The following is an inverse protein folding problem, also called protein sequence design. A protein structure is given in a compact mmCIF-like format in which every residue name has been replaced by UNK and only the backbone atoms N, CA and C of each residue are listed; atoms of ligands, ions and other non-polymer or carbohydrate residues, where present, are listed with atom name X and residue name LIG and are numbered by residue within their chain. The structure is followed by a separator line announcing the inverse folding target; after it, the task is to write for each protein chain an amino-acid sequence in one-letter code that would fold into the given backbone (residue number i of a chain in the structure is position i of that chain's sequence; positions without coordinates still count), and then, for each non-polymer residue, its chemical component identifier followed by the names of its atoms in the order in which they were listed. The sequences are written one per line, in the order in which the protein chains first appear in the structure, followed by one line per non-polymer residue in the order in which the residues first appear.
data_IF_641184805868
#
_entry.id   IF_641184805868
#
_cell.length_a   1.000
_cell.length_b   1.000
_cell.length_c   1.000
_cell.angle_alpha   90.00
_cell.angle_beta   90.00
_cell.angle_gamma   90.00
#
_symmetry.space_group_name_H-M   'P 1'
#
loop_
_entity.id
_entity.type
_entity.pdbx_description
1 polymer ?
#
# COMPACT_ATOMS: atom_id res chain seq x y z
N UNK A 1 -72.09 -10.82 4.23
CA UNK A 1 -70.90 -11.85 5.02
C UNK A 1 -69.82 -10.68 4.67
N UNK A 2 -69.27 -9.92 5.34
CA UNK A 2 -68.00 -9.14 4.88
C UNK A 2 -66.45 -9.72 4.93
N UNK A 3 -66.20 -9.43 3.64
CA UNK A 3 -64.47 -9.59 3.36
C UNK A 3 -63.73 -9.14 4.22
N UNK A 4 -62.73 -9.90 4.41
CA UNK A 4 -61.72 -9.74 4.93
C UNK A 4 -60.90 -9.32 4.11
N UNK A 5 -60.23 -8.83 3.30
CA UNK A 5 -58.42 -8.58 2.61
C UNK A 5 -57.42 -8.99 3.62
N UNK A 6 -56.94 -9.94 3.98
CA UNK A 6 -55.51 -10.11 5.05
C UNK A 6 -54.43 -9.35 3.94
N UNK A 7 -53.40 -8.27 4.30
CA UNK A 7 -52.44 -7.34 3.92
C UNK A 7 -51.40 -8.41 4.15
N UNK A 8 -50.74 -9.46 3.31
CA UNK A 8 -49.27 -10.22 3.07
C UNK A 8 -48.17 -9.25 3.46
N UNK A 9 -47.64 -9.08 4.40
CA UNK A 9 -46.48 -8.07 4.86
C UNK A 9 -45.35 -9.19 4.82
N UNK A 10 -44.95 -8.86 3.21
CA UNK A 10 -43.58 -9.48 2.74
C UNK A 10 -42.39 -8.77 3.69
N UNK A 11 -41.69 -9.53 4.50
CA UNK A 11 -40.53 -8.92 5.30
C UNK A 11 -39.26 -9.39 4.72
N UNK A 12 -39.15 -8.11 3.47
CA UNK A 12 -37.74 -7.83 2.50
C UNK A 12 -36.72 -7.87 3.85
N UNK A 13 -36.02 -8.85 3.86
CA UNK A 13 -34.66 -9.07 4.41
C UNK A 13 -33.85 -8.69 3.77
N UNK A 14 -33.46 -7.39 3.64
CA UNK A 14 -32.18 -6.96 3.33
C UNK A 14 -31.04 -6.62 3.82
N UNK A 15 -30.14 -8.19 2.97
CA UNK A 15 -28.71 -8.04 3.97
C UNK A 15 -27.65 -6.93 3.31
N UNK A 16 -27.70 -5.89 4.20
CA UNK A 16 -26.13 -5.02 3.71
C UNK A 16 -25.24 -5.65 3.79
N UNK A 17 -24.23 -6.07 2.41
CA UNK A 17 -23.54 -6.60 2.37
C UNK A 17 -22.22 -5.58 2.56
N UNK A 18 -21.80 -5.55 3.56
CA UNK A 18 -20.91 -4.88 3.91
C UNK A 18 -19.60 -4.70 3.16
N UNK A 19 -19.50 -3.42 2.61
CA UNK A 19 -17.91 -3.46 1.62
C UNK A 19 -16.63 -3.76 2.34
N UNK A 20 -15.94 -4.70 1.45
CA UNK A 20 -14.72 -5.30 1.91
C UNK A 20 -14.05 -4.67 2.75
N UNK A 21 -13.64 -5.28 3.79
CA UNK A 21 -12.55 -4.04 4.31
C UNK A 21 -11.43 -4.38 4.21
N UNK A 22 -11.19 -5.02 3.65
CA UNK A 22 -9.91 -5.84 2.86
C UNK A 22 -9.97 -5.63 1.49
N UNK A 23 -8.65 -5.34 0.14
CA UNK A 23 -8.48 -5.11 -0.65
C UNK A 23 -7.52 -6.10 -1.01
N UNK A 24 -6.99 -6.17 -2.59
CA UNK A 24 -5.83 -7.17 -2.88
C UNK A 24 -4.90 -6.18 -2.14
N UNK A 25 -3.56 -7.14 -1.82
CA UNK A 25 -2.46 -6.49 -1.51
C UNK A 25 -1.49 -5.74 -3.23
N UNK A 26 -1.60 -3.96 -3.13
CA UNK A 26 -1.21 -3.37 -3.21
C UNK A 26 0.97 -3.73 -3.20
N UNK A 27 1.26 -3.89 -4.41
CA UNK A 27 2.54 -3.89 -4.83
C UNK A 27 2.94 -3.15 -5.81
N UNK A 28 3.92 -2.44 -6.05
CA UNK A 28 4.70 -1.43 -6.89
C UNK A 28 5.48 -2.39 -7.35
N UNK A 29 4.71 -3.08 -8.86
CA UNK A 29 6.47 -3.37 -9.65
C UNK A 29 7.05 -2.27 -10.97
N UNK A 30 8.16 -2.60 -10.74
CA UNK A 30 9.09 -1.96 -11.88
C UNK A 30 8.56 -0.15 -12.30
N UNK A 31 8.55 0.49 -11.10
CA UNK A 31 8.39 1.46 -11.63
C UNK A 31 9.88 2.67 -12.07
N UNK A 32 9.47 3.30 -12.94
CA UNK A 32 10.47 4.24 -13.95
C UNK A 32 10.77 5.03 -13.00
N UNK A 33 12.33 4.92 -13.28
CA UNK A 33 13.17 6.14 -12.69
C UNK A 33 14.05 6.67 -13.91
N UNK A 34 13.39 7.86 -13.59
CA UNK A 34 14.19 9.44 -14.43
C UNK A 34 15.41 8.82 -15.49
N UNK A 35 16.05 8.63 -17.04
CA UNK A 35 17.25 9.15 -17.29
C UNK A 35 18.08 10.07 -16.26
N UNK A 36 19.42 9.92 -16.31
CA UNK A 36 20.46 10.67 -15.45
C UNK A 36 20.71 10.55 -14.18
N UNK A 37 19.82 9.69 -13.36
CA UNK A 37 19.44 9.73 -12.28
C UNK A 37 20.79 8.45 -11.68
N UNK A 38 21.40 8.64 -10.85
CA UNK A 38 22.32 7.58 -10.56
C UNK A 38 21.99 6.79 -9.22
N UNK A 39 21.70 5.71 -9.40
CA UNK A 39 21.86 4.64 -8.50
C UNK A 39 21.67 5.05 -6.84
N UNK A 40 22.73 5.60 -6.90
CA UNK A 40 22.62 6.24 -5.27
C UNK A 40 21.89 7.77 -4.90
N UNK A 41 21.43 8.15 -6.43
CA UNK A 41 20.37 9.55 -5.70
C UNK A 41 18.95 8.77 -6.13
N UNK A 42 18.80 7.38 -6.28
CA UNK A 42 17.55 6.30 -6.63
C UNK A 42 17.30 5.98 -5.03
N UNK A 43 18.30 4.99 -4.32
CA UNK A 43 18.66 5.00 -3.09
C UNK A 43 17.91 5.95 -1.83
N UNK A 44 18.69 7.30 -2.28
CA UNK A 44 18.57 8.41 -1.32
C UNK A 44 17.29 9.13 -1.52
N UNK A 45 16.69 8.90 -2.65
CA UNK A 45 14.92 9.30 -2.75
C UNK A 45 14.37 8.38 -2.17
N UNK A 46 14.30 7.53 -1.77
CA UNK A 46 13.49 5.95 -1.58
C UNK A 46 13.69 6.36 -0.17
N UNK A 47 15.06 6.72 0.46
CA UNK A 47 15.24 6.40 2.18
C UNK A 47 14.37 8.01 2.41
N UNK A 48 14.47 8.67 2.09
CA UNK A 48 13.80 10.35 2.14
C UNK A 48 12.37 10.21 2.19
N UNK A 49 11.93 9.00 1.05
CA UNK A 49 10.82 9.32 0.90
C UNK A 49 9.92 8.62 1.76
N UNK A 50 10.62 7.80 2.24
CA UNK A 50 10.04 7.07 3.71
C UNK A 50 10.56 7.21 4.83
N UNK A 51 11.63 7.78 5.31
CA UNK A 51 11.64 8.47 6.47
C UNK A 51 10.62 9.61 6.64
N UNK A 52 10.41 10.60 5.74
CA UNK A 52 9.20 11.84 5.72
C UNK A 52 7.96 11.01 5.93
N UNK A 53 7.53 10.25 5.23
CA UNK A 53 6.26 9.13 6.08
C UNK A 53 6.09 8.72 6.98
N UNK A 54 7.48 8.64 7.56
CA UNK A 54 7.36 7.77 8.97
C UNK A 54 7.88 6.36 8.67
N UNK A 55 8.42 5.69 7.51
CA UNK A 55 9.02 5.22 7.59
C UNK A 55 10.36 4.34 8.38
N UNK A 56 10.36 3.55 9.03
CA UNK A 56 12.08 3.40 9.16
C UNK A 56 12.53 2.11 8.20
N UNK A 57 13.71 2.49 7.41
CA UNK A 57 14.17 2.63 6.10
C UNK A 57 15.88 1.72 6.43
N UNK A 58 15.70 0.55 6.38
CA UNK A 58 17.06 0.05 6.06
C UNK A 58 17.70 -0.64 4.66
N UNK A 59 18.95 -0.59 4.67
CA UNK A 59 19.37 -1.32 3.34
C UNK A 59 20.05 -2.62 3.60
N UNK A 60 19.41 -3.60 3.39
CA UNK A 60 19.48 -4.82 4.06
C UNK A 60 20.37 -5.47 3.37
N UNK A 61 20.89 -5.26 1.90
CA UNK A 61 21.82 -5.85 1.16
C UNK A 61 21.55 -4.43 -0.25
N UNK A 62 22.43 -4.25 -0.89
CA UNK A 62 22.94 -3.60 -2.18
C UNK A 62 21.53 -3.62 -3.10
N UNK A 63 20.61 -2.71 -3.64
CA UNK A 63 19.78 -2.53 -3.80
C UNK A 63 18.13 -2.99 -3.55
N UNK A 64 18.47 -3.26 -2.25
CA UNK A 64 17.05 -3.73 -1.22
C UNK A 64 17.39 -2.79 -0.17
N UNK A 65 16.30 -2.17 0.31
CA UNK A 65 15.91 -1.41 1.54
C UNK A 65 14.45 -1.99 1.79
N UNK A 66 14.67 -2.49 3.32
CA UNK A 66 13.51 -2.86 4.34
C UNK A 66 12.80 -1.50 4.59
N UNK A 67 11.78 -1.36 4.31
CA UNK A 67 10.79 -0.82 4.99
C UNK A 67 9.82 -1.05 5.84
N UNK A 68 9.94 -0.35 7.14
CA UNK A 68 8.80 -0.74 8.33
C UNK A 68 8.68 0.27 8.81
N UNK A 69 6.77 0.65 8.84
CA UNK A 69 5.65 1.71 9.57
C UNK A 69 4.81 0.56 10.41
N UNK A 70 4.88 1.68 11.97
CA UNK A 70 3.92 0.84 12.82
C UNK A 70 3.10 2.50 13.06
N UNK A 71 2.02 2.27 13.09
CA UNK A 71 0.63 3.27 13.15
C UNK A 71 -0.31 2.76 14.09
N UNK A 72 -0.20 3.36 15.78
CA UNK A 72 -1.14 2.86 16.48
C UNK A 72 -0.16 0.98 17.02
N UNK A 73 -1.44 0.27 16.64
CA UNK A 73 -1.30 -0.92 16.31
C UNK A 73 -1.02 -1.77 15.14
N UNK A 74 -1.09 -1.14 14.12
CA UNK A 74 -0.97 -1.82 12.93
C UNK A 74 0.59 -1.75 12.07
N UNK A 75 0.98 -2.57 11.88
CA UNK A 75 2.39 -2.54 11.15
C UNK A 75 2.39 -3.24 10.05
N UNK A 76 3.32 -2.71 9.03
CA UNK A 76 3.53 -2.94 8.02
C UNK A 76 5.30 -3.38 7.48
N UNK A 77 5.73 -4.55 6.94
CA UNK A 77 7.07 -4.77 6.45
C UNK A 77 6.78 -4.81 4.83
N UNK A 78 7.53 -3.97 4.60
CA UNK A 78 8.32 -3.73 2.62
C UNK A 78 9.57 -3.91 2.47
N UNK A 79 9.52 -4.68 1.67
CA UNK A 79 10.92 -4.56 0.73
C UNK A 79 10.93 -3.46 -0.01
N UNK A 80 12.00 -2.72 -0.89
CA UNK A 80 12.11 -1.96 -1.99
C UNK A 80 13.17 -2.15 -2.36
N UNK A 81 12.89 -2.76 -3.80
CA UNK A 81 14.14 -3.70 -4.89
C UNK A 81 14.56 -1.73 -5.91
N UNK A 82 15.38 -1.61 -6.06
CA UNK A 82 15.79 -0.50 -6.64
C UNK A 82 17.18 -0.50 -7.64
N UNK A 83 17.33 -0.36 -8.72
CA UNK A 83 18.80 -0.08 -9.92
C UNK A 83 18.32 1.35 -10.39
N UNK A 84 19.54 1.52 -10.96
CA UNK A 84 19.28 2.73 -12.28
C UNK A 84 17.99 3.11 -13.06
N UNK A 85 17.57 2.43 -13.40
CA UNK A 85 16.04 1.87 -14.11
C UNK A 85 14.67 1.73 -13.58
N UNK A 86 14.98 1.10 -12.68
CA UNK A 86 13.67 0.83 -11.94
C UNK A 86 13.50 0.54 -10.11
N UNK A 87 12.20 0.57 -9.64
CA UNK A 87 12.09 0.36 -8.83
C UNK A 87 10.44 -0.49 -8.01
N UNK A 88 10.60 -1.47 -7.27
CA UNK A 88 9.74 -2.25 -7.02
C UNK A 88 9.42 -2.12 -5.45
N UNK A 89 8.40 -2.02 -4.63
CA UNK A 89 7.57 -2.08 -3.55
C UNK A 89 6.97 -3.31 -3.11
N UNK A 90 7.25 -4.18 -1.88
CA UNK A 90 6.70 -5.74 -1.90
C UNK A 90 6.60 -5.79 -0.64
N UNK A 91 5.38 -6.09 -0.15
CA UNK A 91 4.59 -6.95 0.84
C UNK A 91 5.85 -7.97 1.42
N UNK A 92 5.74 -7.48 2.40
CA UNK A 92 6.70 -9.08 3.60
C UNK A 92 5.81 -9.16 4.35
N UNK A 93 5.23 -8.46 5.39
CA UNK A 93 4.71 -9.41 5.93
C UNK A 93 3.72 -7.94 6.90
N UNK A 94 3.02 -8.01 8.23
CA UNK A 94 1.86 -7.23 8.59
C UNK A 94 1.49 -7.59 9.81
N UNK A 95 0.89 -6.60 10.81
CA UNK A 95 0.18 -7.10 11.93
C UNK A 95 -0.98 -6.18 12.39
N UNK A 96 -2.18 -7.08 12.50
CA UNK A 96 -3.06 -6.19 12.76
C UNK A 96 -3.74 -5.41 11.07
N UNK A 97 -3.21 -5.73 10.08
CA UNK A 97 -3.73 -5.62 8.79
C UNK A 97 -4.62 -6.28 8.04
N UNK A 98 -5.38 -7.42 8.74
CA UNK A 98 -6.22 -8.41 8.73
C UNK A 98 -5.48 -9.11 7.16
N UNK A 99 -4.08 -9.36 6.73
CA UNK A 99 -3.84 -10.29 5.87
C UNK A 99 -4.19 -11.41 5.85
N UNK A 100 -4.77 -12.12 4.70
CA UNK A 100 -5.39 -13.00 4.21
C UNK A 100 -5.52 -13.40 3.02
N UNK A 101 -4.67 -14.39 2.59
CA UNK A 101 -4.99 -15.38 1.13
C UNK A 101 -5.08 -14.15 -0.12
N UNK A 102 -3.59 -12.85 0.64
CA UNK A 102 -3.27 -11.25 -0.58
C UNK A 102 -4.19 -10.68 -0.62
N UNK A 103 -5.48 -10.77 0.67
CA UNK A 103 -6.37 -9.66 0.97
C UNK A 103 -5.55 -8.93 1.59
N UNK A 104 -5.87 -7.78 2.25
CA UNK A 104 -5.24 -6.62 2.69
C UNK A 104 -6.07 -5.08 3.31
N UNK A 105 -5.55 -5.08 4.52
CA UNK A 105 -6.75 -3.97 4.60
C UNK A 105 -6.47 -2.71 4.49
N UNK A 106 -7.31 -1.76 3.41
CA UNK A 106 -7.24 -0.63 3.26
C UNK A 106 -6.04 0.73 3.52
N UNK A 107 -5.60 0.47 4.83
CA UNK A 107 -5.03 1.13 5.42
C UNK A 107 -3.23 1.21 4.96
N UNK A 108 -2.74 -0.16 4.40
CA UNK A 108 -1.68 -0.63 3.50
C UNK A 108 -1.72 -0.52 2.30
N UNK A 109 -2.62 -0.50 1.59
CA UNK A 109 -2.45 0.01 0.16
C UNK A 109 -2.20 1.23 0.04
N UNK A 110 -3.31 2.28 0.93
CA UNK A 110 -2.58 3.99 1.01
C UNK A 110 -1.30 4.25 1.68
N UNK A 111 -0.54 3.22 2.55
CA UNK A 111 0.72 3.86 3.14
C UNK A 111 1.62 3.14 1.42
N UNK A 112 1.20 2.44 0.91
CA UNK A 112 2.04 2.17 -0.57
C UNK A 112 2.14 2.51 -1.58
N UNK A 113 0.83 3.31 -2.01
CA UNK A 113 0.76 4.34 -2.81
C UNK A 113 1.46 5.66 -2.12
N UNK A 114 1.26 6.28 -1.03
CA UNK A 114 1.40 7.41 -0.52
C UNK A 114 3.05 7.44 -0.49
N UNK A 115 3.87 6.26 -0.64
CA UNK A 115 5.17 5.87 -0.96
C UNK A 115 5.96 6.40 -1.99
N UNK A 116 5.17 5.64 -2.76
CA UNK A 116 5.51 5.75 -4.54
C UNK A 116 5.18 6.89 -4.89
N UNK A 117 4.24 7.53 -4.76
CA UNK A 117 3.84 8.86 -4.54
C UNK A 117 4.79 10.25 -4.48
N UNK A 118 5.52 9.80 -3.44
CA UNK A 118 6.76 10.59 -3.23
C UNK A 118 7.75 10.26 -3.38
N UNK A 119 8.17 8.95 -3.75
CA UNK A 119 9.51 8.06 -4.76
C UNK A 119 9.59 9.12 -6.26
N UNK A 120 8.63 8.89 -6.65
CA UNK A 120 8.04 9.44 -8.07
C UNK A 120 8.05 11.31 -8.18
N UNK A 121 7.99 11.58 -6.97
CA UNK A 121 8.19 13.11 -7.13
C UNK A 121 9.26 13.71 -6.75
N UNK A 122 10.13 12.91 -5.90
CA UNK A 122 11.61 12.93 -5.41
C UNK A 122 12.72 12.89 -6.58
N UNK A 123 12.42 11.73 -6.81
CA UNK A 123 13.31 11.26 -8.28
C UNK A 123 13.23 12.42 -9.16
N UNK A 124 11.56 12.98 -10.15
CA UNK A 124 11.40 13.32 -10.86
C UNK A 124 11.90 14.87 -11.03
N UNK A 125 12.13 15.29 -9.46
CA UNK A 125 13.10 16.99 -8.83
C UNK A 125 14.81 16.64 -9.27
N UNK A 126 15.55 15.42 -9.40
CA UNK A 126 16.75 15.08 -9.81
C UNK A 126 17.17 14.61 -10.61
N UNK A 127 16.09 15.04 -11.69
CA UNK A 127 16.46 14.82 -13.49
C UNK A 127 16.18 16.23 -14.36
N UNK A 128 15.83 16.94 -12.95
CA UNK A 128 16.35 18.63 -13.74
C UNK A 128 17.52 18.80 -13.28
#
# INVERSE_FOLDING_TARGET
MKLIKGLIIAAVLTSVVGCSRTHPVLNVDNAPVSYNVKVDQVRSAILQSGADRGWIMQETKPGTIRGEIIKRTHKAIIDVEYNAKTYSIHYVSSENLQYEDGEIHRNYNRWINNLDVDIKKKLATLAL
#
